data_IF_102595787606
#
_entry.id   IF_102595787606
#
_cell.length_a   1.000
_cell.length_b   1.000
_cell.length_c   1.000
_cell.angle_alpha   90.00
_cell.angle_beta   90.00
_cell.angle_gamma   90.00
#
_symmetry.space_group_name_H-M   'P 1'
#
loop_
_entity.id
_entity.type
_entity.pdbx_description
1 polymer ?
#
# COMPACT_ATOMS: atom_id res chain seq x y z
N UNK A 1 -15.35 3.65 2.74
CA UNK A 1 -14.11 3.92 3.52
C UNK A 1 -12.99 4.08 3.16
N UNK A 2 -12.23 3.07 2.13
CA UNK A 2 -10.85 3.26 1.92
C UNK A 2 -10.52 4.37 1.05
N UNK A 3 -11.98 4.83 -0.09
CA UNK A 3 -11.66 5.65 -1.45
C UNK A 3 -12.19 7.44 -0.15
N UNK A 4 -12.79 7.09 0.52
CA UNK A 4 -13.12 8.42 1.43
C UNK A 4 -11.97 8.82 2.40
N UNK A 5 -11.55 7.97 3.08
CA UNK A 5 -10.27 8.42 4.07
C UNK A 5 -8.90 9.18 2.44
N UNK A 6 -8.99 8.56 1.80
CA UNK A 6 -8.23 9.25 1.07
C UNK A 6 -8.41 10.04 -0.05
N UNK A 7 -9.80 10.45 -0.06
CA UNK A 7 -10.41 11.78 -0.68
C UNK A 7 -10.16 12.77 0.72
N UNK A 8 -10.31 11.99 1.62
CA UNK A 8 -10.12 13.45 3.12
C UNK A 8 -9.22 13.50 3.14
N UNK A 9 -7.57 12.65 2.91
CA UNK A 9 -6.02 13.53 3.27
C UNK A 9 -5.69 14.42 1.91
N UNK A 10 -6.58 13.96 0.73
CA UNK A 10 -6.17 14.99 -0.95
C UNK A 10 -6.90 15.80 -0.33
N UNK A 11 -8.02 16.21 0.33
CA UNK A 11 -8.33 17.52 0.38
C UNK A 11 -7.85 18.84 1.26
N UNK A 12 -6.40 17.98 2.00
CA UNK A 12 -5.81 18.44 2.89
C UNK A 12 -4.36 19.46 1.94
N UNK A 13 -5.45 20.77 1.46
CA UNK A 13 -3.88 21.48 0.61
C UNK A 13 -2.52 21.52 1.40
N UNK A 14 -2.75 22.37 2.54
CA UNK A 14 -1.85 22.57 3.40
C UNK A 14 -0.44 21.58 3.69
N UNK A 15 -0.55 20.14 3.36
CA UNK A 15 -0.08 19.35 3.16
C UNK A 15 0.43 18.53 1.70
N UNK A 16 1.81 18.44 1.21
CA UNK A 16 1.46 18.36 0.16
C UNK A 16 1.73 16.51 -0.28
N UNK A 17 2.12 15.67 0.39
CA UNK A 17 2.16 14.92 0.58
C UNK A 17 0.59 14.21 0.34
N UNK A 18 -0.14 14.79 1.35
CA UNK A 18 -1.86 14.23 1.18
C UNK A 18 -2.53 14.69 -0.47
N UNK A 19 -1.71 16.08 -0.66
CA UNK A 19 -2.25 17.03 -1.84
C UNK A 19 -1.99 15.95 -3.36
N UNK A 20 -2.44 14.60 -3.38
CA UNK A 20 -2.99 14.25 -4.48
C UNK A 20 -3.94 13.07 -4.70
N UNK A 21 -4.08 13.33 -5.81
CA UNK A 21 -5.31 12.73 -6.23
C UNK A 21 -5.43 10.87 -6.59
N UNK A 22 -3.98 10.71 -5.90
CA UNK A 22 -3.80 9.12 -6.00
C UNK A 22 -3.87 8.50 -5.00
N UNK A 23 -4.16 9.28 -3.70
CA UNK A 23 -4.14 8.77 -2.41
C UNK A 23 -5.62 7.97 -2.18
N UNK A 24 -6.89 8.17 -2.70
CA UNK A 24 -8.14 7.98 -2.57
C UNK A 24 -8.45 6.30 -3.44
N UNK A 25 -7.60 5.97 -4.66
CA UNK A 25 -7.45 4.57 -5.21
C UNK A 25 -6.34 3.76 -4.61
N UNK A 26 -5.64 4.26 -4.23
CA UNK A 26 -4.28 3.92 -3.15
C UNK A 26 -4.78 3.35 -2.18
N UNK A 27 -5.63 3.96 -1.18
CA UNK A 27 -6.30 3.42 -0.22
C UNK A 27 -7.44 2.20 -0.28
N UNK A 28 -8.35 2.80 -1.43
CA UNK A 28 -9.22 1.53 -1.99
C UNK A 28 -8.93 0.19 -2.23
N UNK A 29 -7.49 0.25 -3.01
CA UNK A 29 -6.79 -0.71 -3.61
C UNK A 29 -6.44 -1.44 -2.25
N UNK A 30 -5.60 -1.20 -1.23
CA UNK A 30 -5.21 -1.59 0.00
C UNK A 30 -6.11 -1.59 0.55
N UNK A 31 -7.41 -0.89 0.92
CA UNK A 31 -8.64 -2.01 1.88
C UNK A 31 -9.10 -3.11 1.28
N UNK A 32 -9.08 -3.10 -0.11
CA UNK A 32 -9.54 -4.39 -0.95
C UNK A 32 -8.46 -5.64 -0.77
N UNK A 33 -7.27 -5.80 -0.59
CA UNK A 33 -6.24 -6.72 -0.45
C UNK A 33 -6.25 -7.21 0.94
N UNK A 34 -6.27 -6.31 1.59
CA UNK A 34 -6.61 -6.55 3.46
C UNK A 34 -8.07 -7.62 3.57
N UNK A 35 -9.40 -6.83 2.87
CA UNK A 35 -10.08 -7.57 2.69
C UNK A 35 -9.98 -8.51 2.53
N UNK A 36 -9.80 -9.30 1.41
CA UNK A 36 -9.01 -10.27 0.16
C UNK A 36 -8.28 -11.44 1.42
N UNK A 37 -7.06 -10.82 2.18
CA UNK A 37 -6.66 -11.42 2.84
C UNK A 37 -7.40 -12.11 4.38
N UNK A 38 -8.37 -11.40 4.48
CA UNK A 38 -8.97 -11.59 5.44
C UNK A 38 -9.74 -12.45 5.26
N UNK A 39 -10.70 -12.51 4.27
CA UNK A 39 -11.45 -13.95 3.36
C UNK A 39 -10.38 -15.66 3.60
N UNK A 40 -9.35 -14.77 2.93
CA UNK A 40 -8.01 -16.21 3.16
C UNK A 40 -8.62 -17.32 4.16
N UNK A 41 -8.27 -15.90 5.36
CA UNK A 41 -7.76 -16.60 6.81
C UNK A 41 -9.10 -17.24 7.18
N UNK A 42 -10.15 -16.46 6.73
CA UNK A 42 -10.95 -17.20 7.48
C UNK A 42 -12.14 -18.44 6.47
N UNK A 43 -11.73 -18.40 5.31
CA UNK A 43 -12.04 -19.55 4.38
C UNK A 43 -11.79 -20.70 4.80
N UNK A 44 -12.21 -21.72 4.67
CA UNK A 44 -12.04 -23.19 5.13
C UNK A 44 -11.57 -24.01 3.93
N UNK A 45 -12.67 -23.35 2.43
CA UNK A 45 -12.62 -23.89 1.19
C UNK A 45 -11.20 -23.16 0.00
N UNK A 46 -10.03 -24.35 -0.23
CA UNK A 46 -8.93 -24.19 -0.68
C UNK A 46 -9.24 -23.65 -2.39
N UNK A 47 -10.32 -23.81 -3.08
CA UNK A 47 -10.86 -23.27 -4.15
C UNK A 47 -10.80 -21.63 -3.79
N UNK A 48 -11.66 -21.35 -2.55
CA UNK A 48 -12.05 -20.09 -2.68
C UNK A 48 -10.70 -19.33 -2.18
N UNK A 49 -10.10 -19.93 -1.50
CA UNK A 49 -8.41 -19.26 -0.49
C UNK A 49 -7.78 -19.12 -2.14
N UNK A 50 -7.80 -19.51 -3.17
CA UNK A 50 -6.50 -19.74 -4.41
C UNK A 50 -7.40 -18.81 -5.30
N UNK A 51 -8.85 -18.13 -5.64
CA UNK A 51 -9.21 -17.53 -5.67
C UNK A 51 -9.01 -15.98 -5.31
N UNK A 52 -8.97 -15.82 -3.95
CA UNK A 52 -8.71 -14.66 -3.40
C UNK A 52 -7.65 -14.02 -3.64
N UNK A 53 -6.41 -15.16 -3.49
CA UNK A 53 -4.71 -15.27 -3.39
C UNK A 53 -4.70 -14.31 -5.36
N UNK A 54 -5.39 -14.90 -6.35
CA UNK A 54 -5.27 -14.32 -7.55
C UNK A 54 -5.84 -13.60 -7.65
N UNK A 55 -6.98 -12.55 -7.33
CA UNK A 55 -7.79 -11.27 -6.68
C UNK A 55 -6.69 -10.67 -6.20
N UNK A 56 -5.54 -10.90 -5.21
CA UNK A 56 -5.01 -10.19 -3.88
C UNK A 56 -3.60 -9.60 -4.85
N UNK A 57 -3.16 -11.10 -5.50
CA UNK A 57 -1.92 -10.74 -6.62
C UNK A 57 -2.09 -9.41 -7.44
N UNK A 58 -3.30 -9.52 -7.76
CA UNK A 58 -4.10 -8.63 -9.11
C UNK A 58 -4.14 -6.63 -8.53
N UNK A 59 -4.53 -6.74 -7.13
CA UNK A 59 -5.07 -5.64 -6.43
C UNK A 59 -3.40 -5.47 -5.98
N UNK A 60 -2.33 -6.55 -5.17
CA UNK A 60 -1.36 -5.19 -5.05
C UNK A 60 -0.44 -5.24 -5.96
N UNK A 61 0.12 -5.76 -7.22
CA UNK A 61 0.03 -5.12 -8.91
C UNK A 61 -0.40 -3.61 -8.98
N UNK A 62 -1.78 -3.12 -9.10
CA UNK A 62 -2.71 -2.29 -9.04
C UNK A 62 -2.14 -1.08 -7.90
N UNK A 63 -1.75 -1.58 -6.49
CA UNK A 63 -1.05 -0.99 -5.33
C UNK A 63 0.23 0.16 -6.42
N UNK A 64 1.49 -1.31 -6.00
CA UNK A 64 2.63 -1.29 -6.74
C UNK A 64 2.48 -0.25 -7.71
N UNK A 65 1.76 -0.06 -8.81
CA UNK A 65 1.32 0.42 -10.35
C UNK A 65 1.22 2.17 -9.42
N UNK A 66 0.11 2.66 -8.53
CA UNK A 66 0.00 3.31 -7.99
C UNK A 66 0.68 4.34 -7.02
N UNK A 67 1.46 3.19 -6.34
CA UNK A 67 2.91 4.10 -5.34
C UNK A 67 3.70 4.55 -6.39
N UNK A 68 4.30 3.31 -7.58
CA UNK A 68 5.40 3.86 -8.53
C UNK A 68 4.69 5.81 -8.93
N UNK A 69 3.27 5.74 -9.14
CA UNK A 69 3.13 6.66 -10.12
C UNK A 69 2.78 8.30 -9.50
N UNK A 70 2.75 7.91 -7.72
CA UNK A 70 2.69 8.60 -7.07
C UNK A 70 3.72 9.36 -6.87
N UNK A 71 5.02 8.66 -7.10
CA UNK A 71 6.39 9.17 -6.53
C UNK A 71 6.57 10.18 -7.96
N UNK A 72 6.22 9.48 -8.78
CA UNK A 72 6.44 10.10 -10.22
C UNK A 72 5.85 11.59 -10.72
N UNK A 73 4.78 11.10 -10.27
CA UNK A 73 3.58 12.65 -9.77
C UNK A 73 4.18 13.63 -8.84
N UNK A 74 4.95 12.88 -7.61
CA UNK A 74 5.35 14.58 -7.11
C UNK A 74 6.57 15.04 -7.69
N UNK A 75 7.63 13.92 -8.18
CA UNK A 75 8.99 14.29 -8.87
C UNK A 75 8.75 15.11 -10.17
N UNK A 76 7.49 15.17 -10.80
CA UNK A 76 7.22 15.70 -12.09
C UNK A 76 6.74 17.14 -11.53
N UNK A 77 6.58 17.60 -10.13
CA UNK A 77 5.17 18.83 -9.63
C UNK A 77 6.19 20.01 -8.80
N UNK A 78 5.54 20.79 -7.83
CA UNK A 78 6.80 21.71 -7.62
C UNK A 78 7.49 21.03 -6.47
N UNK A 79 8.92 22.27 -5.75
CA UNK A 79 9.51 21.79 -5.42
C UNK A 79 8.94 21.23 -3.99
N UNK A 80 7.99 21.82 -3.18
CA UNK A 80 7.57 21.35 -2.30
C UNK A 80 7.01 19.86 -2.17
N UNK A 81 6.32 19.08 -3.66
CA UNK A 81 5.55 17.92 -4.06
C UNK A 81 7.35 17.35 -3.87
N UNK A 82 8.29 17.40 -4.71
CA UNK A 82 9.45 16.87 -4.60
C UNK A 82 9.82 16.56 -2.83
N UNK A 83 10.33 17.55 -2.20
CA UNK A 83 10.32 17.34 -0.92
C UNK A 83 9.52 16.51 0.24
N UNK A 84 8.01 16.41 -0.16
CA UNK A 84 7.50 15.38 0.04
C UNK A 84 8.02 13.94 -0.56
N UNK A 85 8.46 13.54 -1.34
CA UNK A 85 8.83 12.76 -2.22
C UNK A 85 9.88 12.28 -1.55
N UNK A 86 11.29 13.09 -0.92
CA UNK A 86 12.15 12.61 -0.44
C UNK A 86 12.47 12.18 1.22
N UNK A 87 11.16 12.50 1.72
CA UNK A 87 10.72 11.87 2.96
C UNK A 87 11.11 10.04 2.77
N UNK A 88 10.69 9.81 1.44
CA UNK A 88 10.62 8.05 1.25
C UNK A 88 11.90 7.81 0.37
N UNK A 89 12.23 8.66 -0.19
CA UNK A 89 13.57 8.81 -1.01
C UNK A 89 14.93 8.93 -0.16
N UNK A 90 15.29 9.19 0.79
CA UNK A 90 15.91 9.34 1.47
C UNK A 90 16.04 10.18 3.19
N UNK A 91 14.82 10.34 3.32
CA UNK A 91 14.12 11.12 4.15
C UNK A 91 14.16 9.84 5.60
N UNK A 92 13.60 9.97 6.38
CA UNK A 92 13.05 9.51 7.43
C UNK A 92 12.03 8.35 7.80
N UNK A 93 11.35 8.52 6.32
CA UNK A 93 10.20 7.30 6.19
C UNK A 93 10.93 6.16 4.99
N UNK A 94 11.87 6.15 4.75
CA UNK A 94 12.50 5.87 3.75
C UNK A 94 12.45 4.19 3.36
N UNK A 95 13.47 3.85 5.08
CA UNK A 95 13.33 2.63 5.55
C UNK A 95 11.92 1.89 6.03
N UNK A 96 11.29 2.68 6.64
CA UNK A 96 10.03 1.79 6.96
C UNK A 96 8.79 1.90 6.11
N UNK A 97 8.89 2.58 4.77
CA UNK A 97 8.25 2.36 3.81
C UNK A 97 8.45 1.63 3.13
N UNK A 98 9.29 1.64 2.46
CA UNK A 98 10.01 0.25 1.74
C UNK A 98 10.07 -1.40 2.25
N UNK A 99 10.64 -1.07 3.65
CA UNK A 99 10.37 -2.44 4.55
C UNK A 99 9.18 -2.77 4.42
N UNK A 100 8.87 -1.76 5.00
CA UNK A 100 7.04 -2.76 5.84
C UNK A 100 5.86 -2.48 4.89
N UNK A 101 6.21 -1.67 3.72
CA UNK A 101 4.81 -1.55 3.16
C UNK A 101 5.11 -1.96 1.48
N UNK A 102 6.22 -2.12 0.92
CA UNK A 102 6.99 -2.36 -0.27
C UNK A 102 7.08 -4.19 -0.04
N UNK A 103 8.50 -4.19 0.63
CA UNK A 103 8.65 -5.85 1.12
C UNK A 103 7.73 -6.59 1.43
N UNK A 104 7.72 -6.16 3.04
CA UNK A 104 6.75 -7.02 3.69
C UNK A 104 5.34 -7.18 3.21
N UNK A 105 4.78 -5.97 2.98
CA UNK A 105 3.36 -5.34 2.82
C UNK A 105 2.79 -6.13 1.34
N UNK A 106 3.97 -6.24 -0.04
CA UNK A 106 3.71 -6.23 -1.31
C UNK A 106 4.20 -7.39 -1.64
N UNK A 107 6.01 -7.53 -1.74
CA UNK A 107 6.89 -8.42 -2.72
C UNK A 107 6.99 -9.70 -1.97
N UNK A 108 6.76 -9.60 -0.63
CA UNK A 108 6.84 -10.98 -0.08
C UNK A 108 5.49 -11.71 -0.45
N UNK A 109 4.25 -11.41 -0.13
CA UNK A 109 2.86 -11.84 -0.09
C UNK A 109 2.36 -12.01 -1.58
N UNK A 110 3.07 -11.40 -2.43
CA UNK A 110 3.06 -12.12 -4.31
C UNK A 110 3.61 -13.31 -4.35
N UNK A 111 5.00 -13.05 -3.61
CA UNK A 111 5.59 -14.38 -4.13
C UNK A 111 5.35 -15.50 -3.45
N UNK A 112 4.98 -15.62 -2.27
CA UNK A 112 4.46 -16.48 -1.19
C UNK A 112 2.68 -16.95 -2.06
N UNK A 113 2.08 -16.39 -2.51
CA UNK A 113 1.06 -16.28 -3.06
C UNK A 113 1.07 -17.28 -4.23
N UNK A 114 1.86 -16.48 -4.95
CA UNK A 114 2.26 -17.36 -6.30
C UNK A 114 2.76 -18.52 -6.05
N UNK A 115 3.86 -18.59 -5.03
CA UNK A 115 4.72 -20.27 -4.59
C UNK A 115 2.92 -20.80 -4.58
N UNK A 116 1.93 -21.16 -3.49
CA UNK A 116 0.86 -21.87 -3.40
C UNK A 116 0.45 -22.00 -4.65
N UNK A 117 0.20 -21.14 -5.25
CA UNK A 117 -0.46 -21.41 -6.81
C UNK A 117 0.34 -22.06 -7.53
N UNK A 118 1.45 -22.44 -7.14
CA UNK A 118 2.28 -23.22 -8.37
C UNK A 118 2.28 -24.94 -7.26
N UNK A 119 1.56 -25.00 -6.23
CA UNK A 119 1.24 -26.16 -5.56
C UNK A 119 2.05 -25.88 -4.63
N UNK A 120 2.92 -25.16 -4.09
CA UNK A 120 3.66 -24.77 -2.90
C UNK A 120 2.96 -25.37 -1.71
N UNK A 121 3.24 -25.96 -0.33
CA UNK A 121 2.90 -25.89 0.90
C UNK A 121 3.04 -24.97 1.24
N UNK A 122 2.49 -23.34 1.28
CA UNK A 122 2.40 -22.68 1.92
C UNK A 122 1.69 -22.04 3.32
N UNK A 123 1.46 -22.21 4.45
CA UNK A 123 0.69 -21.75 5.16
C UNK A 123 -0.16 -20.40 4.74
N UNK A 124 -1.37 -20.00 4.54
CA UNK A 124 -2.13 -18.82 4.15
C UNK A 124 -2.22 -18.08 4.91
N UNK A 125 -2.24 -18.18 6.23
CA UNK A 125 -1.67 -17.51 7.50
C UNK A 125 -0.40 -16.17 7.24
N UNK A 126 0.35 -16.93 6.09
CA UNK A 126 1.96 -16.00 6.48
C UNK A 126 1.07 -14.97 5.45
N UNK A 127 1.09 -15.49 4.27
CA UNK A 127 1.04 -14.00 3.41
C UNK A 127 -0.09 -13.19 3.57
N UNK A 128 -1.45 -13.66 4.56
CA UNK A 128 -2.61 -12.92 4.61
C UNK A 128 -2.16 -12.25 5.89
N UNK A 129 -1.27 -12.34 6.89
CA UNK A 129 -0.83 -11.45 7.85
C UNK A 129 0.04 -10.65 7.39
N UNK A 130 1.00 -10.64 6.59
CA UNK A 130 2.05 -9.85 5.68
C UNK A 130 1.10 -8.47 4.84
N UNK A 131 0.19 -9.63 4.30
CA UNK A 131 -0.96 -8.22 3.51
C UNK A 131 -1.42 -6.97 4.56
N UNK A 132 -2.11 -8.16 5.43
CA UNK A 132 -3.12 -6.88 6.49
C UNK A 132 -2.45 -5.96 7.39
N UNK A 133 -0.80 -6.38 7.86
CA UNK A 133 0.11 -5.80 7.88
C UNK A 133 0.65 -4.78 7.58
N UNK A 134 0.94 -4.93 6.30
CA UNK A 134 1.36 -3.54 4.79
C UNK A 134 0.57 -2.69 5.02
N UNK A 135 -1.11 -3.08 4.74
CA UNK A 135 -1.94 -2.23 4.67
C UNK A 135 -2.19 -1.13 5.52
N UNK A 136 -1.88 -2.09 6.75
CA UNK A 136 -1.81 -0.98 8.37
C UNK A 136 -0.80 0.18 8.03
N UNK A 137 0.32 -0.61 7.79
CA UNK A 137 1.52 0.28 7.69
C UNK A 137 1.55 1.56 6.75
N UNK A 138 0.96 1.13 5.65
CA UNK A 138 0.76 2.12 4.38
C UNK A 138 -0.11 3.46 5.16
N UNK A 139 -1.24 2.78 5.71
CA UNK A 139 -2.06 4.11 6.25
C UNK A 139 -1.38 4.89 7.49
N UNK A 140 -0.59 4.27 8.51
CA UNK A 140 -0.09 4.74 9.09
C UNK A 140 1.33 5.63 8.86
N UNK A 141 2.01 5.21 8.46
CA UNK A 141 3.37 5.93 7.36
C UNK A 141 2.90 6.68 6.28
N UNK A 142 1.68 6.93 5.67
CA UNK A 142 1.17 8.02 4.68
C UNK A 142 0.27 8.95 5.84
N UNK A 143 -0.23 8.61 6.91
CA UNK A 143 -1.08 9.80 7.83
C UNK A 143 0.17 10.47 8.35
N UNK A 144 1.47 9.71 9.09
CA UNK A 144 2.72 9.92 9.72
C UNK A 144 3.88 11.30 8.91
N UNK A 145 4.22 10.22 7.76
CA UNK A 145 4.78 11.39 6.79
C UNK A 145 3.90 12.44 6.39
N UNK A 146 3.31 12.54 6.16
CA UNK A 146 2.15 13.45 5.82
C UNK A 146 1.85 15.09 6.73
N UNK A 147 1.89 14.11 8.24
CA UNK A 147 2.17 16.09 9.39
C UNK A 147 3.77 16.47 8.98
N UNK A 148 4.54 15.32 8.50
CA UNK A 148 5.63 15.93 8.50
C UNK A 148 6.20 16.86 7.70
N UNK A 149 5.41 16.98 5.91
CA UNK A 149 5.19 17.52 4.87
C UNK A 149 4.45 18.72 5.06
N UNK A 150 5.23 19.84 5.30
CA UNK A 150 4.53 21.29 5.35
C UNK A 150 5.15 22.09 3.86
N UNK A 151 4.33 23.04 3.46
CA UNK A 151 4.74 24.26 2.89
C UNK A 151 5.79 24.77 4.02
N UNK A 152 6.61 25.19 3.69
CA UNK A 152 8.04 25.91 4.23
C UNK A 152 7.22 27.65 4.14
N UNK A 153 7.04 28.23 4.45
CA UNK A 153 7.19 29.83 4.74
C UNK A 153 8.97 30.15 4.26
#
# INVERSE_FOLDING_TARGET
LGVYTGILFSAFNARPLWNTSILGPLFLASGLSAGAAVIMLLSKKHKERSMFAKIDIGIIMVELFLIVHMFMGFLASTQVQIDAAELFLGGPWTAPFWIFVVILGMIVPIFLEFLELRKFKIPVVIPASLVIFGSLMLRFIISYAGQESRWLY
#
